data_IF_810347796845
#
_entry.id   IF_810347796845
#
_cell.length_a   1.000
_cell.length_b   1.000
_cell.length_c   1.000
_cell.angle_alpha   90.00
_cell.angle_beta   90.00
_cell.angle_gamma   90.00
#
_symmetry.space_group_name_H-M   'P 1'
#
loop_
_entity.id
_entity.type
_entity.pdbx_description
1 polymer ?
#
# COMPACT_ATOMS: atom_id res chain seq x y z
N UNK A 1 -2.85 14.39 9.62
CA UNK A 1 -2.99 12.77 9.83
C UNK A 1 -2.47 12.19 8.57
N UNK A 2 -1.35 11.36 8.78
CA UNK A 2 -1.20 10.64 7.68
C UNK A 2 -2.10 9.81 7.08
N UNK A 3 -2.25 9.36 5.76
CA UNK A 3 -3.51 8.30 5.43
C UNK A 3 -2.60 7.21 5.26
N UNK A 4 -1.57 6.78 5.85
CA UNK A 4 -0.69 5.81 6.06
C UNK A 4 -1.46 5.34 7.36
N UNK A 5 -1.75 6.25 8.17
CA UNK A 5 -1.48 5.79 9.37
C UNK A 5 -3.57 5.32 9.46
N UNK A 6 -4.21 5.47 8.48
CA UNK A 6 -5.47 5.31 8.93
C UNK A 6 -5.52 4.27 7.54
N UNK A 7 -4.76 3.84 6.66
CA UNK A 7 -4.62 3.02 6.28
C UNK A 7 -4.26 1.58 6.94
N UNK A 8 -3.25 1.53 7.77
CA UNK A 8 -2.78 0.69 9.11
C UNK A 8 -3.96 0.17 9.68
N UNK A 9 -5.29 0.77 9.98
CA UNK A 9 -6.15 0.26 10.71
C UNK A 9 -7.32 -0.94 9.80
N UNK A 10 -6.51 -0.74 8.61
CA UNK A 10 -7.48 -1.88 7.17
C UNK A 10 -6.84 -3.11 6.99
N UNK A 11 -4.92 -3.05 7.18
CA UNK A 11 -4.46 -3.80 7.05
C UNK A 11 -3.88 -4.28 8.39
N UNK A 12 -3.90 -5.07 9.06
CA UNK A 12 -3.47 -5.55 10.31
C UNK A 12 -2.11 -6.31 10.27
N UNK A 13 -2.12 -7.15 9.11
CA UNK A 13 -0.73 -7.91 8.68
C UNK A 13 0.24 -6.50 8.41
N UNK A 14 0.13 -5.43 7.97
CA UNK A 14 1.51 -4.03 7.82
C UNK A 14 1.66 -4.01 8.99
N UNK A 15 3.23 -3.79 8.36
CA UNK A 15 4.11 -3.16 9.96
C UNK A 15 4.19 -1.40 9.55
N UNK A 16 3.82 -0.41 9.73
CA UNK A 16 4.13 0.94 9.86
C UNK A 16 5.59 1.50 9.98
N UNK A 17 6.73 1.69 9.27
CA UNK A 17 7.87 2.22 9.30
C UNK A 17 8.08 3.32 9.72
N UNK A 18 7.33 4.73 10.19
CA UNK A 18 6.77 6.03 10.03
C UNK A 18 6.59 6.38 8.62
N UNK A 19 7.45 6.21 7.52
CA UNK A 19 7.35 6.53 5.97
C UNK A 19 6.31 5.73 5.23
N UNK A 20 6.65 4.28 5.06
CA UNK A 20 5.46 3.62 4.42
C UNK A 20 5.19 2.66 5.48
N UNK A 21 3.96 1.86 5.07
CA UNK A 21 3.00 0.55 5.35
C UNK A 21 4.26 -0.52 4.54
N UNK A 22 4.70 -1.51 5.00
CA UNK A 22 5.12 -2.52 4.52
C UNK A 22 4.33 -3.76 5.29
N UNK A 23 4.39 -4.61 3.60
CA UNK A 23 3.41 -5.72 4.43
C UNK A 23 4.91 -6.83 3.68
N UNK A 24 5.07 -8.15 4.69
CA UNK A 24 6.03 -9.21 4.01
C UNK A 24 5.17 -10.41 4.40
N UNK A 25 5.11 -11.22 3.27
CA UNK A 25 4.99 -13.02 3.32
C UNK A 25 5.72 -14.04 2.96
N UNK A 26 6.07 -14.97 2.86
CA UNK A 26 7.07 -15.59 2.71
C UNK A 26 7.76 -15.56 0.84
N UNK A 27 6.89 -15.22 -0.01
CA UNK A 27 6.99 -15.08 -0.85
C UNK A 27 7.09 -13.53 -1.51
N UNK A 28 6.31 -12.88 -1.12
CA UNK A 28 5.88 -11.54 -1.25
C UNK A 28 6.30 -10.11 -0.32
N UNK A 29 6.80 -8.98 -0.92
CA UNK A 29 6.39 -8.07 -0.02
C UNK A 29 5.84 -7.04 -0.54
N UNK A 30 4.78 -6.19 0.24
CA UNK A 30 4.54 -4.96 -0.27
C UNK A 30 4.54 -3.95 0.48
N UNK A 31 4.85 -2.98 -0.58
CA UNK A 31 4.76 -1.18 -0.06
C UNK A 31 4.05 -0.34 -0.39
N UNK A 32 3.91 0.20 0.74
CA UNK A 32 2.76 1.61 0.38
C UNK A 32 3.10 2.70 1.20
N UNK A 33 3.61 3.72 -0.03
CA UNK A 33 4.11 4.95 0.31
C UNK A 33 3.06 6.11 -0.17
N UNK A 34 3.06 6.86 0.66
CA UNK A 34 2.40 8.28 0.45
C UNK A 34 3.43 9.32 -0.17
N UNK A 35 3.18 9.58 -1.14
CA UNK A 35 3.62 10.97 -1.85
C UNK A 35 2.28 12.01 -2.03
N UNK A 36 2.99 12.96 -1.25
CA UNK A 36 2.93 14.39 -0.97
C UNK A 36 2.97 15.16 -2.27
N UNK A 37 1.62 15.49 -3.11
CA UNK A 37 2.36 16.25 -4.12
C UNK A 37 3.28 17.53 -3.23
N UNK A 38 4.15 17.58 -3.63
CA UNK A 38 5.45 19.00 -3.41
C UNK A 38 5.08 20.27 -4.28
N UNK A 39 3.68 20.19 -5.10
CA UNK A 39 2.95 21.15 -5.43
C UNK A 39 2.41 21.93 -4.30
N UNK A 40 2.90 23.11 -3.41
CA UNK A 40 2.54 23.52 -2.20
C UNK A 40 0.99 24.79 -3.23
N UNK A 41 1.36 24.72 -4.66
CA UNK A 41 0.11 25.53 -5.27
C UNK A 41 -1.22 24.95 -5.63
N UNK A 42 -1.41 23.31 -5.19
CA UNK A 42 -2.69 23.08 -5.52
C UNK A 42 -3.13 23.14 -3.61
N UNK A 43 -4.35 23.44 -3.65
CA UNK A 43 -5.80 23.48 -2.46
C UNK A 43 -5.30 22.05 -1.31
N UNK A 44 -5.66 22.44 -0.41
CA UNK A 44 -6.06 21.96 0.70
C UNK A 44 -7.24 21.14 0.95
N UNK A 45 -7.28 19.65 0.56
CA UNK A 45 -8.38 18.99 1.13
C UNK A 45 -8.08 17.92 -0.30
N UNK A 46 -7.90 17.72 -0.96
CA UNK A 46 -7.33 16.25 -1.83
C UNK A 46 -6.27 14.92 -1.11
N UNK A 47 -6.94 14.14 -1.22
CA UNK A 47 -5.89 12.79 -0.42
C UNK A 47 -4.65 12.53 -1.14
N UNK A 48 -3.59 12.27 -0.45
CA UNK A 48 -2.28 11.67 -1.12
C UNK A 48 -2.38 11.08 -1.89
N UNK A 49 -1.40 11.15 -3.03
CA UNK A 49 -1.35 9.77 -3.42
C UNK A 49 -0.94 8.89 -3.05
N UNK A 50 -1.18 7.33 -3.07
CA UNK A 50 -0.63 6.55 -2.99
C UNK A 50 0.06 5.35 -3.04
N UNK A 51 1.22 4.91 -3.60
CA UNK A 51 1.98 3.88 -4.27
C UNK A 51 1.74 2.56 -3.29
N UNK A 52 1.55 1.79 -4.35
CA UNK A 52 1.49 0.27 -3.91
C UNK A 52 2.66 -0.59 -4.62
N UNK A 53 3.82 -0.85 -4.13
CA UNK A 53 4.63 -2.01 -5.15
C UNK A 53 4.73 -2.93 -4.45
N UNK A 54 4.88 -3.98 -5.23
CA UNK A 54 5.19 -5.73 -4.78
C UNK A 54 6.05 -6.18 -5.71
N UNK A 55 6.70 -6.28 -4.35
CA UNK A 55 8.00 -7.20 -4.78
C UNK A 55 8.08 -8.85 -4.48
N UNK A 56 8.42 -9.34 -5.88
CA UNK A 56 8.54 -11.58 -5.53
C UNK A 56 10.02 -11.38 -5.01
N UNK A 57 9.75 -12.43 -4.08
CA UNK A 57 10.95 -13.46 -3.26
C UNK A 57 11.69 -13.96 -4.63
N UNK A 58 12.85 -13.77 -5.26
CA UNK A 58 13.56 -14.39 -5.56
C UNK A 58 13.84 -15.38 -5.13
N UNK A 59 15.07 -16.76 -5.99
CA UNK A 59 15.41 -18.15 -5.87
C UNK A 59 16.44 -17.46 -4.79
N UNK A 60 17.23 -16.34 -4.81
CA UNK A 60 18.39 -15.77 -3.97
C UNK A 60 18.21 -15.49 -2.39
N UNK A 61 16.97 -15.57 -2.36
CA UNK A 61 16.24 -14.74 -1.05
C UNK A 61 15.46 -13.16 -1.09
N UNK A 62 16.35 -12.64 -1.88
CA UNK A 62 16.05 -10.91 -2.32
C UNK A 62 14.89 -11.09 -3.16
N UNK A 63 14.18 -9.47 -2.22
CA UNK A 63 12.66 -9.13 -3.15
C UNK A 63 13.16 -8.18 -4.25
N UNK A 64 12.23 -8.78 -5.49
CA UNK A 64 12.61 -7.84 -6.85
C UNK A 64 11.75 -7.09 -6.94
N UNK A 65 11.77 -6.23 -7.21
CA UNK A 65 10.14 -5.29 -7.64
C UNK A 65 9.17 -6.00 -9.09
N UNK A 66 8.16 -5.96 -8.70
CA UNK A 66 7.41 -6.39 -9.85
C UNK A 66 6.51 -5.16 -10.32
N UNK A 67 5.52 -5.20 -9.84
CA UNK A 67 4.28 -4.20 -10.04
C UNK A 67 4.43 -3.44 -9.25
N UNK A 68 3.35 -1.93 -9.72
CA UNK A 68 3.28 -1.02 -9.11
C UNK A 68 2.17 -0.48 -9.43
N UNK A 69 1.06 0.48 -8.64
CA UNK A 69 0.04 1.31 -9.22
C UNK A 69 -0.30 2.10 -7.88
N UNK A 70 -0.39 3.31 -8.57
CA UNK A 70 -1.03 4.69 -7.95
C UNK A 70 -2.38 5.05 -7.63
N UNK A 71 -2.19 5.19 -6.56
CA UNK A 71 -3.77 5.48 -6.41
C UNK A 71 -4.12 6.95 -5.81
N UNK A 72 -5.23 7.29 -6.29
CA UNK A 72 -5.54 8.72 -5.73
C UNK A 72 -6.97 9.13 -5.73
N UNK A 73 -7.88 8.51 -4.88
CA UNK A 73 -8.65 8.39 -4.49
C UNK A 73 -9.43 9.14 -3.23
N UNK A 74 -10.35 9.83 -3.24
CA UNK A 74 -10.88 10.85 -2.45
C UNK A 74 -11.42 10.16 -0.65
N UNK A 75 -12.06 8.66 -0.94
CA UNK A 75 -12.60 8.13 0.03
C UNK A 75 -11.81 7.47 0.66
N UNK A 76 -11.29 6.87 2.08
CA UNK A 76 -10.23 6.28 2.43
C UNK A 76 -10.76 5.06 2.51
N UNK A 77 -12.27 4.24 2.59
CA UNK A 77 -12.55 3.40 2.48
C UNK A 77 -12.65 2.96 1.17
N UNK A 78 -12.50 3.88 -0.03
CA UNK A 78 -12.73 2.66 -1.36
C UNK A 78 -11.42 2.51 -1.41
N UNK A 79 -10.14 3.41 -0.84
CA UNK A 79 -8.80 3.19 -0.79
C UNK A 79 -8.07 2.19 -0.89
N UNK A 80 -8.53 1.70 0.49
CA UNK A 80 -8.54 0.83 0.75
C UNK A 80 -8.73 -0.50 0.56
N UNK A 81 -9.79 -0.40 0.30
CA UNK A 81 -10.59 -1.73 -0.54
C UNK A 81 -9.62 -1.54 -2.09
N UNK A 82 -9.20 -0.65 -2.49
CA UNK A 82 -8.93 -0.60 -3.94
C UNK A 82 -7.44 -1.47 -3.71
N UNK A 83 -6.40 -1.07 -2.68
CA UNK A 83 -5.03 -1.02 -2.53
C UNK A 83 -5.29 -2.90 -2.60
N UNK A 84 -6.03 -3.33 -1.45
CA UNK A 84 -6.85 -4.53 -1.24
C UNK A 84 -6.98 -5.62 -2.41
N UNK A 85 -7.47 -5.27 -2.87
CA UNK A 85 -7.92 -6.01 -4.60
C UNK A 85 -7.05 -6.05 -5.24
N UNK A 86 -6.09 -4.89 -5.37
CA UNK A 86 -4.83 -5.31 -6.22
C UNK A 86 -3.36 -5.91 -5.91
N UNK A 87 -3.53 -5.92 -4.64
CA UNK A 87 -2.41 -6.99 -3.66
C UNK A 87 -2.99 -8.07 -3.47
N UNK A 88 -4.00 -8.28 -3.66
CA UNK A 88 -4.97 -9.72 -3.62
C UNK A 88 -4.61 -10.14 -4.94
N UNK A 89 -5.15 -9.59 -6.04
CA UNK A 89 -5.32 -9.84 -7.53
C UNK A 89 -3.55 -10.51 -7.85
N UNK A 90 -2.49 -9.54 -7.18
CA UNK A 90 -0.99 -9.56 -7.86
C UNK A 90 -0.49 -10.77 -6.90
N UNK A 91 -0.93 -10.96 -5.43
CA UNK A 91 -0.12 -11.69 -4.81
C UNK A 91 -1.03 -13.22 -4.75
N UNK A 92 -2.09 -13.34 -5.10
CA UNK A 92 -2.75 -14.53 -5.21
C UNK A 92 -2.99 -15.00 -3.87
N UNK A 93 -3.29 -13.79 -3.03
CA UNK A 93 -3.54 -14.24 -1.50
C UNK A 93 -4.52 -13.14 -0.64
N UNK A 94 -5.42 -13.62 0.29
CA UNK A 94 -6.16 -12.49 0.10
C UNK A 94 -5.79 -12.50 1.41
N UNK A 95 -5.15 -10.71 2.08
CA UNK A 95 -4.60 -10.22 3.10
C UNK A 95 -5.15 -9.97 4.50
N UNK A 96 -6.90 -9.94 4.22
CA UNK A 96 -7.89 -9.72 5.12
C UNK A 96 -7.86 -10.80 5.73
N UNK A 97 -7.58 -12.08 6.37
CA UNK A 97 -7.64 -12.84 7.00
C UNK A 97 -8.07 -12.93 8.20
N UNK A 98 -9.43 -12.84 8.78
CA UNK A 98 -10.02 -13.74 9.77
C UNK A 98 -11.73 -13.14 9.64
N UNK A 99 -12.03 -14.25 9.10
CA UNK A 99 -13.69 -14.74 9.26
C UNK A 99 -13.77 -16.11 10.06
#
# INVERSE_FOLDING_TARGET
MSVLKLLYDYFPMAVYTGKCLVFVSEEWRVELTEHKNTDFSRLEGKMPLIRVRIFKKALDGDFVPGHYEDFLLDSLGELASQIERYVQFAVGCNIRENV
#
